data_IF_880225719787
#
_entry.id   IF_880225719787
#
_cell.length_a   1.000
_cell.length_b   1.000
_cell.length_c   1.000
_cell.angle_alpha   90.00
_cell.angle_beta   90.00
_cell.angle_gamma   90.00
#
_symmetry.space_group_name_H-M   'P 1'
#
loop_
_entity.id
_entity.type
_entity.pdbx_description
1 polymer ?
#
# COMPACT_ATOMS: atom_id res chain seq x y z
N UNK A 1 9.20 7.35 18.90
CA UNK A 1 8.79 7.29 17.63
C UNK A 1 8.70 8.60 17.10
N UNK A 2 8.63 9.01 16.10
CA UNK A 2 9.37 9.90 14.68
C UNK A 2 7.85 10.49 14.19
N UNK A 3 8.39 12.15 15.06
CA UNK A 3 6.97 13.35 13.98
C UNK A 3 7.14 12.82 12.70
N UNK A 4 6.02 12.86 12.01
CA UNK A 4 5.87 12.94 10.53
C UNK A 4 6.56 13.84 9.92
N UNK A 5 6.00 14.85 10.46
CA UNK A 5 6.82 16.71 10.21
C UNK A 5 8.26 16.44 9.79
N UNK A 6 9.05 15.51 10.93
CA UNK A 6 10.80 15.34 10.86
C UNK A 6 11.05 14.86 9.58
N UNK A 7 10.35 13.55 9.03
CA UNK A 7 10.52 13.06 8.17
C UNK A 7 10.00 14.06 6.72
N UNK A 8 9.50 14.55 6.52
CA UNK A 8 8.76 15.54 5.36
C UNK A 8 9.42 16.53 5.29
N UNK A 9 10.19 17.01 6.37
CA UNK A 9 10.99 18.18 6.50
C UNK A 9 12.10 17.33 5.66
N UNK A 10 12.60 16.51 6.34
CA UNK A 10 14.21 16.14 5.79
C UNK A 10 14.10 15.67 4.37
N UNK A 11 12.38 14.94 3.50
CA UNK A 11 12.68 15.49 2.42
C UNK A 11 12.20 16.61 1.44
N UNK A 12 11.62 17.79 2.00
CA UNK A 12 11.68 19.32 1.70
C UNK A 12 13.11 19.92 1.04
N UNK A 13 13.90 19.37 2.60
CA UNK A 13 15.31 20.00 2.47
C UNK A 13 16.09 18.99 1.49
N UNK A 14 15.63 18.16 1.08
CA UNK A 14 16.18 17.46 0.26
C UNK A 14 16.08 17.81 -1.90
N UNK A 15 14.94 18.79 -1.34
CA UNK A 15 14.14 19.36 -2.71
C UNK A 15 13.45 18.34 -3.13
N UNK A 16 12.52 17.53 -2.23
CA UNK A 16 11.58 16.10 -2.22
C UNK A 16 10.29 16.46 -2.06
N UNK A 17 9.64 16.71 -2.85
CA UNK A 17 8.46 17.57 -2.63
C UNK A 17 7.56 17.15 -3.11
N UNK A 18 7.68 16.34 -4.59
CA UNK A 18 6.79 15.33 -4.74
C UNK A 18 6.28 14.15 -4.51
N UNK A 19 5.00 14.01 -4.23
CA UNK A 19 4.81 12.53 -3.46
C UNK A 19 3.73 11.94 -4.51
N UNK A 20 4.11 10.47 -4.77
CA UNK A 20 3.05 9.45 -5.14
C UNK A 20 3.33 8.56 -4.47
N UNK A 21 2.05 6.88 -4.00
CA UNK A 21 1.99 6.03 -3.60
C UNK A 21 0.22 5.73 -3.43
N UNK A 22 0.70 4.45 -3.11
CA UNK A 22 -0.83 3.50 -2.74
C UNK A 22 -0.83 4.00 -0.99
N UNK A 23 -2.15 4.55 -0.57
CA UNK A 23 -1.99 4.36 0.41
C UNK A 23 -2.10 3.10 1.86
N UNK A 24 -1.24 2.98 2.70
CA UNK A 24 -0.23 1.87 3.72
C UNK A 24 -0.92 2.27 5.63
N UNK A 25 -1.85 1.12 6.02
CA UNK A 25 -1.57 1.16 6.94
C UNK A 25 -1.11 1.75 8.08
N UNK A 26 0.66 0.68 7.71
CA UNK A 26 1.80 1.82 8.33
C UNK A 26 1.89 3.11 8.00
N UNK A 27 1.75 3.78 6.62
CA UNK A 27 2.09 4.72 6.94
C UNK A 27 1.01 5.79 6.59
N UNK A 28 -0.10 5.29 7.45
CA UNK A 28 -1.45 6.04 7.72
C UNK A 28 -1.28 7.55 7.94
N UNK A 29 -0.46 8.10 8.59
CA UNK A 29 0.21 9.00 9.29
C UNK A 29 1.21 9.84 8.42
N UNK A 30 1.62 9.44 7.80
CA UNK A 30 2.28 10.11 6.28
C UNK A 30 1.72 10.35 5.37
N UNK A 31 0.32 9.36 4.88
CA UNK A 31 -0.70 9.76 3.78
C UNK A 31 -1.91 10.83 4.33
N UNK A 32 -2.02 10.60 5.65
CA UNK A 32 -2.90 11.89 6.09
C UNK A 32 -2.03 12.79 6.10
N UNK A 33 -0.71 12.96 6.15
CA UNK A 33 0.25 14.95 6.44
C UNK A 33 0.46 15.08 4.71
N UNK A 34 -0.18 14.11 3.85
CA UNK A 34 -0.59 14.36 2.49
C UNK A 34 -1.80 14.99 1.79
N UNK A 35 -2.61 14.71 2.41
CA UNK A 35 -3.71 14.97 2.22
C UNK A 35 -4.00 16.44 1.61
N UNK A 36 -3.38 17.22 2.56
CA UNK A 36 -3.94 18.38 2.67
C UNK A 36 -2.81 19.03 0.95
N UNK A 37 -2.07 18.54 0.45
CA UNK A 37 -0.70 19.06 -0.50
C UNK A 37 -1.83 18.78 -1.89
N UNK A 38 -1.45 19.81 -2.73
CA UNK A 38 -1.87 19.93 -3.80
C UNK A 38 -1.70 18.60 -4.87
N UNK A 39 -2.74 18.65 -5.36
CA UNK A 39 -2.84 17.35 -6.80
C UNK A 39 -1.64 17.63 -7.53
N UNK A 40 -0.84 18.82 -7.63
CA UNK A 40 0.33 19.23 -8.09
C UNK A 40 1.69 18.29 -7.62
N UNK A 41 1.63 17.91 -6.01
CA UNK A 41 2.32 18.09 -5.47
C UNK A 41 2.31 16.50 -4.96
N UNK A 42 0.94 16.02 -4.83
CA UNK A 42 0.90 14.44 -4.40
C UNK A 42 -0.36 13.67 -5.27
N UNK A 43 0.10 12.88 -5.52
CA UNK A 43 -1.16 12.03 -6.16
C UNK A 43 -0.83 10.66 -6.01
N UNK A 44 -2.24 9.77 -5.38
CA UNK A 44 -2.20 8.66 -4.97
C UNK A 44 -2.79 7.89 -6.30
N UNK A 45 -1.74 6.93 -6.44
CA UNK A 45 -1.78 5.99 -7.36
C UNK A 45 -2.79 4.87 -7.20
N UNK A 46 -2.87 4.23 -8.27
CA UNK A 46 -4.07 3.26 -8.28
C UNK A 46 -3.15 1.73 -8.05
N UNK A 47 -1.63 1.71 -8.54
CA UNK A 47 -1.20 0.35 -7.91
C UNK A 47 0.48 0.89 -7.80
N UNK A 48 1.32 0.11 -7.18
CA UNK A 48 2.35 0.75 -6.65
C UNK A 48 3.74 0.77 -8.67
N UNK A 49 3.17 0.30 -8.90
CA UNK A 49 4.65 0.36 -10.42
C UNK A 49 3.35 1.71 -11.24
N UNK A 50 2.36 2.24 -10.90
CA UNK A 50 1.70 3.51 -11.38
C UNK A 50 2.26 4.74 -10.69
N UNK A 51 2.86 4.32 -9.26
CA UNK A 51 3.27 5.54 -8.35
C UNK A 51 4.68 5.48 -9.21
N UNK A 52 5.40 4.29 -8.83
CA UNK A 52 6.94 4.70 -9.44
C UNK A 52 6.95 5.27 -10.84
N UNK A 53 6.19 4.95 -11.84
CA UNK A 53 5.77 5.31 -13.06
C UNK A 53 5.67 6.71 -13.14
N UNK A 54 4.20 7.27 -12.14
CA UNK A 54 4.82 8.66 -11.50
C UNK A 54 5.32 9.74 -11.30
N UNK A 55 6.60 8.98 -10.11
CA UNK A 55 7.83 9.59 -9.98
C UNK A 55 9.00 9.32 -11.11
N UNK A 56 8.96 8.84 -11.97
CA UNK A 56 10.02 8.37 -12.91
C UNK A 56 9.37 9.66 -13.85
N UNK A 57 8.07 9.73 -13.77
CA UNK A 57 7.61 10.91 -14.87
C UNK A 57 8.11 12.25 -14.55
N UNK A 58 7.60 12.46 -13.11
CA UNK A 58 7.71 13.57 -12.32
C UNK A 58 9.78 14.42 -12.47
N UNK A 59 10.68 13.29 -12.42
CA UNK A 59 12.24 13.16 -12.13
C UNK A 59 12.63 13.30 -14.02
N UNK A 60 11.87 13.23 -14.76
CA UNK A 60 11.79 13.74 -16.02
C UNK A 60 11.72 15.02 -16.75
N UNK A 61 10.83 15.36 -16.24
CA UNK A 61 10.13 17.01 -16.33
C UNK A 61 11.17 17.98 -15.54
N UNK A 62 11.49 17.62 -14.26
CA UNK A 62 11.58 18.53 -13.17
C UNK A 62 13.32 18.23 -12.74
N UNK A 63 14.23 17.05 -13.12
CA UNK A 63 14.77 16.41 -12.25
C UNK A 63 15.39 16.92 -10.54
N UNK A 64 13.97 16.70 -9.97
CA UNK A 64 13.52 16.79 -9.03
C UNK A 64 13.68 15.17 -8.43
N UNK A 65 14.28 14.83 -7.11
CA UNK A 65 13.90 13.74 -6.56
C UNK A 65 12.61 13.35 -6.00
N UNK A 66 11.73 12.60 -6.75
CA UNK A 66 10.55 12.40 -6.48
C UNK A 66 9.95 11.28 -4.95
N UNK A 67 8.99 11.13 -4.39
CA UNK A 67 9.14 10.57 -3.02
C UNK A 67 8.01 9.38 -3.50
N UNK A 68 8.68 7.60 -3.41
CA UNK A 68 7.14 6.87 -3.79
C UNK A 68 6.85 6.14 -2.47
N UNK A 69 5.33 6.21 -2.19
CA UNK A 69 5.28 5.63 -0.62
C UNK A 69 4.52 4.34 -0.99
N UNK A 70 4.75 3.11 -0.15
CA UNK A 70 4.09 1.72 -0.38
C UNK A 70 3.97 0.99 0.80
N UNK A 71 3.39 -0.20 0.39
CA UNK A 71 3.81 -0.78 1.63
C UNK A 71 4.05 -2.04 0.88
N UNK A 72 5.30 -2.79 1.56
CA UNK A 72 6.65 -3.64 1.59
C UNK A 72 5.52 -5.32 0.81
N UNK A 73 4.39 -5.42 1.08
CA UNK A 73 3.72 -6.16 -0.32
C UNK A 73 3.46 -5.88 -1.52
N UNK A 74 3.13 -4.21 -1.94
CA UNK A 74 3.28 -3.72 -3.25
C UNK A 74 4.55 -3.94 -3.75
N UNK A 75 6.03 -4.03 -3.33
CA UNK A 75 7.31 -3.77 -4.03
C UNK A 75 7.29 -4.93 -5.24
N UNK A 76 5.99 -5.95 -5.22
CA UNK A 76 5.99 -6.88 -5.86
C UNK A 76 5.63 -6.39 -7.28
N UNK A 77 4.64 -5.22 -7.05
CA UNK A 77 3.88 -4.95 -8.45
C UNK A 77 4.94 -3.31 -9.19
N UNK A 78 5.91 -3.17 -8.03
CA UNK A 78 6.56 -2.20 -8.45
C UNK A 78 7.67 -2.95 -8.76
N UNK A 79 8.28 -3.78 -8.70
CA UNK A 79 9.33 -4.60 -9.95
C UNK A 79 9.79 -4.34 -11.00
N UNK A 80 9.10 -4.30 -11.67
CA UNK A 80 9.05 -3.69 -13.35
C UNK A 80 9.64 -2.28 -13.67
N UNK A 81 8.76 -1.60 -13.02
CA UNK A 81 9.50 -0.08 -13.39
C UNK A 81 10.83 0.50 -12.42
N UNK A 82 10.61 -0.75 -11.07
CA UNK A 82 11.94 -0.22 -10.27
C UNK A 82 13.19 -0.66 -12.03
N UNK A 83 13.46 -1.91 -12.24
CA UNK A 83 14.22 -2.50 -12.61
C UNK A 83 14.30 -2.01 -14.37
N UNK A 84 13.46 -2.07 -14.98
CA UNK A 84 13.29 -1.60 -16.41
C UNK A 84 13.55 -0.64 -16.68
N UNK A 85 13.42 0.26 -16.13
CA UNK A 85 13.35 1.94 -16.06
C UNK A 85 14.21 2.70 -14.94
N UNK A 86 14.35 2.59 -13.92
CA UNK A 86 14.81 3.66 -13.05
C UNK A 86 16.15 2.80 -12.45
N UNK A 87 16.58 1.76 -12.91
CA UNK A 87 17.41 0.86 -12.54
C UNK A 87 18.87 1.25 -12.68
N UNK A 88 19.81 1.60 -11.89
CA UNK A 88 21.73 2.64 -12.86
C UNK A 88 22.07 1.67 -13.68
N UNK A 89 21.96 0.56 -13.73
CA UNK A 89 22.07 0.07 -15.43
C UNK A 89 20.95 -0.06 -16.70
N UNK A 90 20.24 0.94 -16.59
CA UNK A 90 19.15 1.28 -17.58
C UNK A 90 18.73 2.52 -17.95
N UNK A 91 18.22 3.45 -17.29
CA UNK A 91 18.49 4.79 -17.20
C UNK A 91 18.63 5.61 -16.01
N UNK A 92 19.02 5.36 -15.04
CA UNK A 92 19.76 5.42 -13.62
C UNK A 92 18.34 6.84 -13.16
N UNK A 93 17.47 6.79 -12.45
CA UNK A 93 16.51 7.57 -12.10
C UNK A 93 16.38 7.14 -10.87
N UNK A 94 16.99 8.48 -9.79
CA UNK A 94 17.07 8.69 -8.32
C UNK A 94 15.61 8.49 -8.17
N UNK A 95 15.17 7.71 -7.29
CA UNK A 95 14.12 7.51 -6.53
C UNK A 95 13.79 7.58 -4.68
N UNK A 96 12.82 8.21 -4.48
CA UNK A 96 13.48 7.78 -2.94
C UNK A 96 11.61 6.98 -2.52
N UNK A 97 12.03 5.51 -2.26
CA UNK A 97 11.18 4.45 -1.40
C UNK A 97 10.91 4.97 0.27
N UNK A 98 9.22 5.03 0.57
CA UNK A 98 8.86 5.12 1.34
C UNK A 98 8.37 4.10 1.66
N UNK A 99 8.53 3.05 2.44
CA UNK A 99 8.05 1.59 2.16
C UNK A 99 7.65 1.28 4.20
N UNK A 100 6.32 1.48 4.27
CA UNK A 100 5.91 0.09 5.08
C UNK A 100 6.23 -0.90 5.64
N UNK A 101 6.64 -1.42 6.42
CA UNK A 101 7.09 -2.34 6.85
C UNK A 101 6.25 -3.23 7.08
N UNK A 102 4.90 -4.03 6.94
CA UNK A 102 4.57 -5.15 7.55
C UNK A 102 5.49 -6.28 7.41
N UNK A 103 4.37 -7.24 8.47
CA UNK A 103 5.94 -8.41 8.73
C UNK A 103 7.14 -8.50 8.66
N UNK A 104 7.51 -7.01 9.15
CA UNK A 104 9.48 -6.84 10.13
C UNK A 104 9.23 -8.30 11.04
N UNK A 105 10.70 -8.30 10.74
CA UNK A 105 11.21 -9.41 12.10
C UNK A 105 11.45 -9.33 13.34
N UNK A 106 10.84 -8.11 13.49
CA UNK A 106 10.54 -7.73 15.59
C UNK A 106 9.04 -6.74 15.37
N UNK A 107 8.39 -7.16 14.69
CA UNK A 107 6.68 -7.18 15.15
C UNK A 107 5.99 -8.04 14.46
N UNK A 108 5.35 -8.89 15.45
CA UNK A 108 4.21 -9.76 15.41
C UNK A 108 3.09 -9.32 14.34
N UNK A 109 3.14 -9.97 13.13
CA UNK A 109 1.92 -9.69 12.29
C UNK A 109 1.32 -10.43 12.00
N UNK A 110 0.02 -10.37 10.68
CA UNK A 110 -0.75 -11.81 10.49
C UNK A 110 0.09 -12.59 9.32
N UNK A 111 -0.39 -13.50 9.28
CA UNK A 111 0.58 -15.00 8.54
C UNK A 111 0.87 -14.76 7.14
N UNK A 112 -0.13 -13.76 6.48
CA UNK A 112 -0.22 -13.08 4.91
C UNK A 112 1.62 -12.16 4.86
N UNK A 113 1.68 -11.54 6.03
CA UNK A 113 2.30 -10.89 5.91
C UNK A 113 3.90 -11.48 6.38
N UNK A 114 3.88 -12.40 7.04
CA UNK A 114 5.26 -12.86 7.32
C UNK A 114 6.28 -13.61 6.29
N UNK A 115 5.77 -13.90 4.87
CA UNK A 115 6.62 -14.07 4.20
C UNK A 115 7.12 -12.82 3.42
N UNK A 116 6.26 -12.05 3.14
CA UNK A 116 6.59 -10.39 2.76
C UNK A 116 7.53 -9.65 3.79
N UNK A 117 7.48 -9.48 4.45
CA UNK A 117 8.53 -9.14 5.59
C UNK A 117 9.62 -9.58 5.55
N UNK A 118 9.74 -10.82 5.57
CA UNK A 118 11.35 -11.77 5.77
C UNK A 118 11.87 -11.35 3.74
N UNK A 119 11.21 -11.60 3.29
CA UNK A 119 11.69 -11.10 1.64
C UNK A 119 11.93 -9.68 1.06
N UNK A 120 11.62 -8.44 2.12
CA UNK A 120 11.70 -7.39 1.85
C UNK A 120 13.24 -6.59 1.86
N UNK A 121 13.87 -6.97 2.59
CA UNK A 121 15.30 -6.43 2.31
C UNK A 121 15.84 -7.21 1.41
N UNK A 122 15.77 -8.50 1.15
CA UNK A 122 16.55 -9.58 0.12
C UNK A 122 16.40 -8.59 -1.19
N UNK A 123 14.77 -8.52 -1.55
CA UNK A 123 14.17 -7.78 -2.72
C UNK A 123 15.00 -6.23 -2.88
N UNK A 124 15.42 -5.51 -2.02
CA UNK A 124 15.66 -4.37 -2.02
C UNK A 124 17.60 -4.40 -2.30
N UNK A 125 18.03 -5.53 -1.72
CA UNK A 125 19.46 -5.97 -1.87
C UNK A 125 19.46 -6.32 -3.49
N UNK A 126 18.58 -7.61 -3.57
CA UNK A 126 18.67 -8.05 -4.95
C UNK A 126 18.91 -6.93 -6.23
N UNK A 127 17.96 -5.67 -6.03
CA UNK A 127 17.91 -4.37 -6.83
C UNK A 127 18.95 -3.70 -6.56
N UNK A 128 20.11 -3.39 -5.40
CA UNK A 128 21.07 -2.47 -5.45
C UNK A 128 20.91 -1.11 -5.20
N UNK A 129 19.12 -1.20 -3.97
CA UNK A 129 18.76 -0.32 -3.51
C UNK A 129 19.03 -0.16 -1.93
N UNK A 130 20.31 0.85 -1.80
CA UNK A 130 20.38 0.97 -0.17
C UNK A 130 19.38 1.81 0.62
N UNK A 131 18.97 1.05 1.62
CA UNK A 131 18.21 1.23 2.08
C UNK A 131 18.44 1.71 4.03
N UNK A 132 17.60 2.71 4.80
CA UNK A 132 17.83 2.71 6.38
C UNK A 132 16.67 2.05 6.89
N UNK A 133 16.70 1.87 7.57
CA UNK A 133 15.43 0.79 8.66
C UNK A 133 15.08 2.21 9.94
N UNK A 134 13.68 2.79 9.57
CA UNK A 134 13.63 4.08 10.84
C UNK A 134 13.07 3.67 11.38
N UNK A 135 13.93 4.31 12.72
CA UNK A 135 13.20 4.08 13.88
C UNK A 135 13.26 5.02 15.29
N UNK A 136 14.29 5.78 15.47
CA UNK A 136 14.93 7.63 15.42
C UNK A 136 15.10 8.30 14.90
N UNK A 137 15.05 9.30 15.26
CA UNK A 137 15.89 10.57 14.64
C UNK A 137 17.02 10.51 13.91
N UNK A 138 18.30 9.50 14.57
CA UNK A 138 19.34 8.94 14.32
C UNK A 138 19.32 8.85 13.12
N UNK A 139 18.47 7.69 12.61
CA UNK A 139 18.18 7.23 11.47
C UNK A 139 17.76 8.40 10.38
N UNK A 140 16.85 9.23 10.63
CA UNK A 140 16.64 9.94 9.97
C UNK A 140 17.79 10.45 9.45
N UNK A 141 18.77 10.84 10.24
CA UNK A 141 20.04 11.84 9.71
C UNK A 141 20.92 10.67 8.54
N UNK A 142 20.66 9.27 8.81
CA UNK A 142 21.57 8.34 7.90
C UNK A 142 20.92 8.46 7.18
N UNK A 143 19.50 8.23 6.83
CA UNK A 143 18.84 8.28 5.80
C UNK A 143 18.83 9.69 4.91
N UNK A 144 19.23 11.23 5.47
CA UNK A 144 19.62 11.96 4.56
C UNK A 144 20.77 12.20 4.10
N UNK A 145 21.71 11.55 4.23
CA UNK A 145 23.31 11.11 3.72
C UNK A 145 22.83 9.81 2.91
N UNK A 146 21.96 9.27 3.25
CA UNK A 146 21.83 8.42 1.80
C UNK A 146 20.64 8.87 0.41
N UNK A 147 20.11 9.48 0.95
CA UNK A 147 19.88 10.53 -0.01
C UNK A 147 20.34 11.24 -0.75
N UNK A 148 21.41 12.12 0.07
CA UNK A 148 22.66 13.06 -0.79
C UNK A 148 23.41 11.98 -1.61
N UNK A 149 23.76 10.77 -1.29
CA UNK A 149 24.45 10.01 -1.87
C UNK A 149 23.79 9.41 -3.24
N UNK A 150 22.31 9.09 -3.03
CA UNK A 150 21.51 8.83 -4.18
C UNK A 150 21.61 9.60 -5.45
N UNK A 151 21.36 10.39 -4.62
CA UNK A 151 21.41 11.70 -5.75
C UNK A 151 22.22 12.00 -6.35
N UNK A 152 23.89 12.05 -5.59
CA UNK A 152 25.12 12.24 -6.26
C UNK A 152 25.18 11.38 -7.50
N UNK A 153 24.41 9.79 -7.26
CA UNK A 153 24.68 8.63 -8.20
C UNK A 153 23.84 8.06 -9.25
N UNK A 154 22.79 9.41 -9.03
CA UNK A 154 21.56 8.34 -9.37
C UNK A 154 21.00 7.26 -9.50
N UNK A 155 21.02 7.08 -8.58
CA UNK A 155 20.77 5.76 -8.03
C UNK A 155 19.34 5.74 -7.16
N UNK A 156 18.57 4.56 -7.05
CA UNK A 156 17.05 5.01 -5.60
C UNK A 156 17.61 4.49 -4.40
N UNK A 157 16.75 5.07 -3.33
CA UNK A 157 17.26 4.85 -1.88
C UNK A 157 15.75 4.39 -1.24
N UNK A 158 16.01 3.66 -0.39
CA UNK A 158 14.77 3.45 0.41
C UNK A 158 14.60 3.43 1.60
N UNK A 159 13.91 3.67 2.03
CA UNK A 159 13.90 3.76 4.41
C UNK A 159 12.66 2.99 4.68
N UNK A 160 12.97 2.23 5.41
CA UNK A 160 11.80 0.78 5.71
C UNK A 160 11.04 1.53 7.34
N UNK A 161 9.75 1.58 6.96
CA UNK A 161 9.48 2.09 8.45
C UNK A 161 8.14 0.47 9.23
N UNK A 162 8.27 0.38 10.19
CA UNK A 162 7.84 -0.65 10.97
C UNK A 162 6.14 0.11 11.62
N UNK A 163 5.66 -0.62 11.84
CA UNK A 163 4.26 -0.70 12.32
C UNK A 163 4.54 0.56 14.03
N UNK A 164 4.00 1.73 14.06
CA UNK A 164 3.80 2.35 15.36
C UNK A 164 5.12 3.12 15.42
N UNK A 165 6.18 3.38 14.50
CA UNK A 165 7.49 4.06 14.36
C UNK A 165 6.79 5.46 14.15
N UNK A 166 5.85 6.19 13.50
CA UNK A 166 5.53 7.12 13.36
C UNK A 166 4.43 7.69 14.43
N UNK A 167 4.69 9.01 15.11
CA UNK A 167 3.78 9.61 15.77
C UNK A 167 2.01 9.50 15.44
N UNK A 168 1.20 9.21 16.03
CA UNK A 168 -0.31 9.12 15.70
C UNK A 168 -0.31 10.79 15.83
N UNK A 169 -1.04 11.27 14.25
CA UNK A 169 -1.99 12.05 14.49
C UNK A 169 -3.13 12.53 14.86
N UNK A 170 -3.51 13.41 15.71
CA UNK A 170 -4.84 13.60 16.29
C UNK A 170 -5.99 14.27 14.73
N UNK A 171 -6.80 12.80 14.82
CA UNK A 171 -7.74 13.37 13.71
C UNK A 171 -8.55 14.40 13.74
N UNK A 172 -8.48 15.18 12.69
CA UNK A 172 -9.17 16.45 12.36
C UNK A 172 -10.29 16.10 11.75
N UNK A 173 -11.00 16.26 12.16
CA UNK A 173 -12.88 16.14 12.23
C UNK A 173 -13.33 14.19 11.41
N UNK A 174 -14.37 14.26 12.09
CA UNK A 174 -15.48 13.34 11.65
C UNK A 174 -15.87 13.68 10.56
N UNK A 175 -15.54 12.90 9.18
CA UNK A 175 -16.63 13.85 8.25
C UNK A 175 -18.35 12.90 8.55
N UNK A 176 -19.71 14.15 8.89
CA UNK A 176 -20.56 13.45 8.83
C UNK A 176 -20.94 12.15 8.08
N UNK A 177 -21.75 11.51 8.17
CA UNK A 177 -21.70 10.49 7.28
C UNK A 177 -23.22 10.41 6.71
N UNK A 178 -23.35 10.82 5.31
CA UNK A 178 -25.01 11.04 4.90
C UNK A 178 -25.64 10.33 4.44
N UNK A 179 -25.05 8.97 4.24
CA UNK A 179 -25.85 7.98 3.70
C UNK A 179 -26.36 6.99 4.83
N UNK A 180 -27.86 6.63 4.36
CA UNK A 180 -28.79 5.58 5.17
C UNK A 180 -28.65 4.41 4.94
N UNK A 181 -27.84 4.12 3.63
CA UNK A 181 -27.24 2.76 3.60
C UNK A 181 -25.52 2.14 4.30
N UNK A 182 -25.51 1.67 5.62
CA UNK A 182 -23.91 0.99 5.68
C UNK A 182 -23.90 -0.25 4.85
N UNK A 183 -22.22 -0.44 5.17
CA UNK A 183 -21.78 -1.70 5.11
C UNK A 183 -22.70 -3.08 5.48
N UNK A 184 -22.86 -3.16 6.85
CA UNK A 184 -23.47 -4.16 7.49
C UNK A 184 -24.89 -4.37 7.24
N UNK A 185 -26.30 -3.48 6.85
CA UNK A 185 -27.25 -3.72 6.31
C UNK A 185 -26.89 -4.48 4.39
N UNK A 186 -26.29 -3.72 4.14
CA UNK A 186 -25.84 -3.95 2.31
C UNK A 186 -25.68 -5.75 2.55
N UNK A 187 -24.11 -5.66 3.44
CA UNK A 187 -23.67 -7.23 3.36
C UNK A 187 -25.05 -7.91 3.95
N UNK A 188 -25.21 -7.58 5.15
CA UNK A 188 -26.68 -8.15 5.19
C UNK A 188 -28.08 -9.06 4.48
N UNK A 189 -28.74 -7.95 3.80
CA UNK A 189 -29.41 -8.03 3.14
C UNK A 189 -28.85 -8.88 1.88
N UNK A 190 -27.62 -8.45 0.90
CA UNK A 190 -27.13 -9.47 -0.04
C UNK A 190 -27.14 -10.95 0.28
N UNK A 191 -27.04 -11.16 1.58
CA UNK A 191 -26.35 -12.39 1.71
C UNK A 191 -27.72 -13.66 2.62
N UNK A 192 -28.74 -12.67 2.59
CA UNK A 192 -30.45 -13.09 2.88
C UNK A 192 -30.83 -13.65 1.18
N UNK A 193 -30.83 -12.43 0.33
CA UNK A 193 -31.39 -12.59 -0.95
C UNK A 193 -30.62 -13.88 -2.08
N UNK A 194 -29.48 -14.70 -1.40
CA UNK A 194 -28.80 -15.18 -2.18
C UNK A 194 -29.35 -16.47 -2.19
N UNK A 195 -28.92 -17.44 -3.81
CA UNK A 195 -29.13 -18.80 -3.61
C UNK A 195 -28.41 -19.23 -2.70
N UNK A 196 -28.95 -20.68 -2.03
CA UNK A 196 -27.93 -21.01 -1.27
C UNK A 196 -26.47 -21.89 -1.88
N UNK A 197 -26.28 -21.77 -2.76
CA UNK A 197 -25.05 -22.42 -3.79
C UNK A 197 -24.34 -20.98 -4.52
N UNK A 198 -24.47 -20.10 -4.04
CA UNK A 198 -24.23 -18.83 -4.96
C UNK A 198 -22.54 -18.53 -4.60
N UNK A 199 -21.27 -18.78 -4.95
CA UNK A 199 -20.18 -18.71 -4.73
C UNK A 199 -20.07 -17.10 -4.05
N UNK A 200 -19.46 -16.69 -2.74
CA UNK A 200 -18.71 -15.53 -2.65
C UNK A 200 -17.24 -15.26 -3.03
N UNK A 201 -16.68 -14.56 -3.22
CA UNK A 201 -15.06 -14.21 -3.10
C UNK A 201 -14.84 -12.96 -3.18
N UNK A 202 -14.45 -12.75 -1.62
CA UNK A 202 -14.16 -11.37 -0.45
C UNK A 202 -12.55 -10.89 -1.39
N UNK A 203 -12.03 -9.60 -1.33
CA UNK A 203 -11.31 -9.15 -1.12
C UNK A 203 -10.80 -9.24 0.72
N UNK A 204 -9.52 -8.80 0.60
CA UNK A 204 -8.42 -8.78 1.69
C UNK A 204 -9.24 -7.76 2.36
N UNK A 205 -8.76 -7.65 3.82
CA UNK A 205 -8.83 -6.46 5.19
C UNK A 205 -10.72 -6.37 5.31
N UNK A 206 -10.81 -5.45 5.28
CA UNK A 206 -12.43 -5.24 5.65
C UNK A 206 -13.25 -6.32 5.29
N UNK A 207 -13.69 -6.21 3.94
CA UNK A 207 -14.64 -6.85 3.35
C UNK A 207 -14.45 -8.24 3.47
N UNK A 208 -13.72 -8.73 3.73
CA UNK A 208 -13.48 -10.61 4.08
C UNK A 208 -13.83 -10.22 5.65
N UNK A 209 -13.22 -9.70 6.52
CA UNK A 209 -13.82 -9.61 7.92
C UNK A 209 -14.49 -9.41 8.41
N UNK A 210 -15.47 -8.39 7.72
CA UNK A 210 -17.17 -8.24 8.48
C UNK A 210 -18.14 -9.09 7.14
N UNK A 211 -17.73 -9.49 6.44
CA UNK A 211 -18.83 -10.83 6.14
C UNK A 211 -18.46 -11.85 6.59
N UNK A 212 -17.15 -11.94 7.17
CA UNK A 212 -17.52 -13.07 7.98
C UNK A 212 -17.94 -13.16 9.26
N UNK A 213 -18.23 -11.63 9.99
CA UNK A 213 -18.86 -11.44 11.41
C UNK A 213 -20.08 -10.95 10.85
N UNK A 214 -20.80 -10.75 9.90
CA UNK A 214 -22.33 -10.74 9.51
C UNK A 214 -22.58 -12.38 8.93
N UNK A 215 -21.97 -13.16 8.23
CA UNK A 215 -22.51 -14.78 8.86
C UNK A 215 -22.69 -15.01 10.15
N UNK A 216 -21.38 -15.09 10.75
CA UNK A 216 -21.40 -15.24 12.28
C UNK A 216 -22.70 -14.69 13.18
N UNK A 217 -22.93 -13.29 13.00
CA UNK A 217 -23.58 -12.58 13.83
C UNK A 217 -25.43 -13.21 13.50
N UNK A 218 -25.64 -13.15 12.39
CA UNK A 218 -26.95 -13.57 11.87
C UNK A 218 -26.86 -14.69 11.26
N UNK A 219 -26.01 -15.84 12.36
CA UNK A 219 -26.46 -17.46 11.93
C UNK A 219 -26.89 -17.37 10.35
N UNK A 220 -26.34 -16.90 9.04
CA UNK A 220 -26.53 -16.83 7.85
C UNK A 220 -25.38 -18.05 7.49
N UNK A 221 -25.78 -19.40 6.82
CA UNK A 221 -25.10 -20.41 6.92
C UNK A 221 -23.85 -19.90 5.94
N UNK A 222 -22.75 -20.41 5.67
CA UNK A 222 -21.35 -20.49 5.22
C UNK A 222 -21.93 -21.29 3.92
N UNK A 223 -22.01 -20.79 2.93
CA UNK A 223 -21.90 -21.14 1.82
C UNK A 223 -20.49 -21.48 1.27
N UNK A 224 -19.64 -21.35 0.55
CA UNK A 224 -18.39 -21.91 -0.08
C UNK A 224 -17.40 -21.13 0.11
N UNK A 225 -17.95 -19.72 0.71
CA UNK A 225 -17.13 -18.59 0.40
C UNK A 225 -15.61 -18.39 0.73
N UNK A 226 -14.92 -17.77 -0.53
CA UNK A 226 -13.98 -17.24 -0.50
C UNK A 226 -12.90 -16.08 0.20
N UNK A 227 -12.35 -16.27 1.43
CA UNK A 227 -11.77 -15.21 1.81
C UNK A 227 -10.19 -14.82 1.63
N UNK A 228 -10.25 -14.16 1.21
CA UNK A 228 -8.75 -13.61 0.50
C UNK A 228 -8.21 -12.47 1.58
N UNK A 229 -6.72 -12.99 1.88
CA UNK A 229 -6.59 -12.59 2.81
C UNK A 229 -5.02 -11.97 2.73
N UNK A 230 -4.96 -11.99 1.13
CA UNK A 230 -3.79 -10.82 0.41
C UNK A 230 -4.27 -10.97 -0.92
N UNK A 231 -3.18 -10.40 -2.00
CA UNK A 231 -3.69 -10.40 -3.30
C UNK A 231 -4.40 -8.95 -3.81
N UNK A 232 -4.31 -8.35 -2.91
CA UNK A 232 -4.94 -7.10 -3.48
C UNK A 232 -5.05 -6.90 -4.94
N UNK A 233 -5.79 -6.35 -6.03
CA UNK A 233 -6.30 -6.33 -7.30
C UNK A 233 -6.74 -7.36 -7.77
N UNK A 234 -6.73 -8.92 -7.19
CA UNK A 234 -6.71 -10.02 -8.06
C UNK A 234 -8.11 -10.43 -7.68
N UNK A 235 -9.00 -10.22 -6.67
CA UNK A 235 -10.02 -10.75 -6.12
C UNK A 235 -11.07 -10.79 -7.57
N UNK A 236 -11.47 -9.85 -8.33
CA UNK A 236 -12.25 -10.27 -9.76
C UNK A 236 -11.36 -11.02 -10.36
N UNK A 237 -10.36 -11.29 -11.08
CA UNK A 237 -9.33 -12.10 -11.47
C UNK A 237 -10.18 -13.66 -11.20
N UNK A 238 -10.19 -14.02 -9.89
CA UNK A 238 -10.23 -15.04 -9.15
C UNK A 238 -11.92 -15.27 -9.08
N UNK A 239 -12.69 -14.42 -9.16
CA UNK A 239 -13.89 -14.57 -9.38
C UNK A 239 -14.63 -14.94 -10.43
N UNK A 240 -13.52 -14.00 -11.63
CA UNK A 240 -14.28 -14.89 -13.02
C UNK A 240 -13.64 -15.95 -13.47
N UNK A 241 -12.54 -16.60 -12.92
CA UNK A 241 -11.99 -17.98 -13.21
C UNK A 241 -12.83 -19.35 -12.88
N UNK A 242 -13.22 -18.77 -11.19
CA UNK A 242 -13.94 -19.52 -10.41
C UNK A 242 -15.53 -19.66 -11.38
N UNK A 243 -16.10 -18.78 -11.98
CA UNK A 243 -17.33 -18.64 -12.32
C UNK A 243 -17.99 -19.29 -13.59
N UNK A 244 -16.30 -18.90 -14.43
CA UNK A 244 -15.85 -19.89 -16.03
C UNK A 244 -15.75 -21.04 -15.45
N UNK A 245 -15.38 -21.52 -14.75
CA UNK A 245 -14.94 -23.51 -14.35
C UNK A 245 -16.08 -23.99 -14.17
N UNK A 246 -16.67 -23.10 -12.94
CA UNK A 246 -17.86 -23.87 -12.01
C UNK A 246 -19.59 -23.42 -12.93
N UNK A 247 -19.54 -22.66 -13.93
CA UNK A 247 -20.92 -22.28 -14.30
C UNK A 247 -22.07 -22.02 -13.34
N UNK A 248 -21.32 -21.56 -11.77
CA UNK A 248 -22.17 -21.14 -10.70
C UNK A 248 -22.43 -19.49 -10.57
N UNK A 249 -23.15 -19.28 -10.02
CA UNK A 249 -23.71 -17.85 -9.79
C UNK A 249 -22.08 -17.34 -8.70
N UNK A 250 -21.83 -16.39 -9.11
CA UNK A 250 -20.70 -15.95 -8.53
C UNK A 250 -20.29 -14.72 -8.51
N UNK A 251 -20.25 -14.37 -6.82
CA UNK A 251 -20.31 -12.66 -6.43
C UNK A 251 -18.81 -12.27 -5.99
N UNK A 252 -18.68 -11.67 -6.94
CA UNK A 252 -17.27 -10.88 -6.29
C UNK A 252 -17.64 -9.41 -5.37
N UNK A 253 -17.00 -9.40 -3.71
CA UNK A 253 -17.06 -8.52 -3.09
C UNK A 253 -15.60 -7.60 -3.17
N UNK A 254 -15.27 -6.40 -3.60
CA UNK A 254 -14.40 -5.94 -3.83
C UNK A 254 -14.02 -4.91 -3.03
N UNK A 255 -12.86 -4.28 -2.78
CA UNK A 255 -13.06 -2.73 -2.25
C UNK A 255 -12.30 -1.81 -3.02
N UNK A 256 -12.18 -0.46 -2.75
CA UNK A 256 -12.38 0.26 -4.02
C UNK A 256 -11.13 0.73 -4.76
N UNK A 257 -10.23 0.47 -3.56
CA UNK A 257 -8.55 0.52 -3.75
C UNK A 257 -8.23 -0.86 -4.29
N UNK A 258 -8.65 -1.91 -4.22
CA UNK A 258 -8.37 -3.36 -4.69
C UNK A 258 -9.03 -3.42 -6.26
N UNK A 259 -10.45 -2.44 -6.55
CA UNK A 259 -10.39 -2.66 -7.90
C UNK A 259 -10.45 -1.95 -8.51
N UNK A 260 -9.29 -0.50 -7.99
CA UNK A 260 -8.51 0.17 -8.88
C UNK A 260 -7.27 -0.38 -9.28
N UNK A 261 -6.74 -1.45 -8.81
CA UNK A 261 -5.23 -2.25 -9.07
C UNK A 261 -5.39 -3.39 -10.35
#
# INVERSE_FOLDING_TARGET
MIKVNSLINLLKKNNSNFFTGVPDSVLKELSSSLQNKTKKNHIIATNEGAAVSLGIGHYLSTKRIPCVYMQNSGLSNALNPLISIAHEKVYSIPLILIIGWRGSPRVKDEPQHNVKGKITESILKLLNIKYTIIRSNVDLKKFDKQIKSAKKKSTTVACLIEQGTLEKIKKINKIKDFYRLDKELFLKTLLKTLKKHTKIISSTGYNSRELMYIRKKYKINKSSDFYMVGGMGHTASVALSYSLSTKKDTICIDGDGSFLM
#
